data_IF_155904206742
#
_entry.id   IF_155904206742
#
_cell.length_a   1.000
_cell.length_b   1.000
_cell.length_c   1.000
_cell.angle_alpha   90.00
_cell.angle_beta   90.00
_cell.angle_gamma   90.00
#
_symmetry.space_group_name_H-M   'P 1'
#
loop_
_entity.id
_entity.type
_entity.pdbx_description
1 polymer ?
#
# COMPACT_ATOMS: atom_id res chain seq x y z
N UNK A 1 -10.06 12.72 -64.67
CA UNK A 1 -9.11 13.40 -63.36
C UNK A 1 -10.21 12.81 -62.06
N UNK A 2 -11.54 13.03 -61.79
CA UNK A 2 -12.14 12.31 -60.32
C UNK A 2 -12.36 11.18 -60.64
N UNK A 3 -12.51 10.37 -61.60
CA UNK A 3 -12.26 8.51 -61.38
C UNK A 3 -10.77 8.21 -60.91
N UNK A 4 -9.74 8.59 -61.40
CA UNK A 4 -8.55 8.56 -60.91
C UNK A 4 -8.35 8.64 -59.23
N UNK A 5 -8.95 9.76 -58.72
CA UNK A 5 -8.86 10.42 -57.45
C UNK A 5 -9.92 9.52 -56.08
N UNK A 6 -10.94 8.58 -56.95
CA UNK A 6 -11.47 7.92 -56.07
C UNK A 6 -10.87 6.64 -56.34
N UNK A 7 -10.35 5.94 -57.20
CA UNK A 7 -9.64 4.63 -57.20
C UNK A 7 -8.22 4.91 -56.71
N UNK A 8 -7.58 5.88 -56.22
CA UNK A 8 -6.51 5.99 -55.55
C UNK A 8 -6.82 6.07 -54.25
N UNK A 9 -7.86 6.47 -54.00
CA UNK A 9 -8.42 6.64 -52.47
C UNK A 9 -8.76 5.88 -51.73
N UNK A 10 -9.71 4.94 -52.78
CA UNK A 10 -10.20 3.72 -52.50
C UNK A 10 -8.89 2.77 -52.01
N UNK A 11 -7.81 2.73 -52.46
CA UNK A 11 -6.59 1.97 -52.58
C UNK A 11 -6.02 2.27 -51.55
N UNK A 12 -5.79 3.85 -50.84
CA UNK A 12 -5.37 4.10 -49.40
C UNK A 12 -5.89 3.26 -48.40
N UNK A 13 -7.35 3.38 -48.42
CA UNK A 13 -8.21 2.81 -47.47
C UNK A 13 -8.10 1.49 -47.61
N UNK A 14 -7.86 0.78 -48.60
CA UNK A 14 -8.15 -0.85 -48.37
C UNK A 14 -6.82 -0.96 -47.31
N UNK A 15 -5.24 -0.37 -47.92
CA UNK A 15 -4.38 -0.35 -47.32
C UNK A 15 -4.09 -0.41 -46.09
N UNK A 16 -4.76 0.59 -45.70
CA UNK A 16 -4.99 1.31 -43.87
C UNK A 16 -5.32 0.12 -43.34
N UNK A 17 -7.33 0.05 -43.89
CA UNK A 17 -8.01 -1.34 -43.18
C UNK A 17 -7.12 -2.44 -43.10
N UNK A 18 -6.07 -2.81 -44.18
CA UNK A 18 -5.62 -3.95 -43.84
C UNK A 18 -4.33 -3.95 -42.57
N UNK A 19 -3.85 -3.25 -42.58
CA UNK A 19 -2.74 -2.90 -42.24
C UNK A 19 -3.47 -2.92 -40.71
N UNK A 20 -4.69 -2.24 -40.42
CA UNK A 20 -5.00 -2.35 -39.11
C UNK A 20 -5.57 -3.74 -38.61
N UNK A 21 -6.22 -4.76 -39.46
CA UNK A 21 -6.76 -5.86 -39.23
C UNK A 21 -5.65 -6.91 -38.78
N UNK A 22 -4.36 -6.94 -39.46
CA UNK A 22 -3.18 -7.45 -39.32
C UNK A 22 -2.46 -6.88 -37.72
N UNK A 23 -2.32 -5.55 -37.71
CA UNK A 23 -2.21 -5.55 -36.06
C UNK A 23 -2.64 -5.98 -35.01
N UNK A 24 -4.46 -5.74 -35.08
CA UNK A 24 -5.52 -6.86 -34.25
C UNK A 24 -5.32 -8.41 -34.45
N UNK A 25 -5.08 -9.29 -35.42
CA UNK A 25 -5.13 -10.02 -35.01
C UNK A 25 -3.61 -10.74 -34.96
N UNK A 26 -2.35 -10.18 -35.14
CA UNK A 26 -1.05 -10.09 -34.20
C UNK A 26 -1.57 -9.60 -32.62
N UNK A 27 -1.88 -9.03 -32.38
CA UNK A 27 -1.84 -8.32 -31.03
C UNK A 27 -2.82 -9.06 -30.16
N UNK A 28 -3.87 -10.49 -30.89
CA UNK A 28 -4.08 -11.39 -30.32
C UNK A 28 -3.60 -12.34 -29.47
N UNK A 29 -2.45 -12.43 -29.67
CA UNK A 29 -1.31 -13.29 -29.02
C UNK A 29 -0.88 -13.09 -28.40
N UNK A 30 -0.63 -11.76 -26.92
CA UNK A 30 -0.75 -11.60 -26.05
C UNK A 30 -1.61 -12.07 -24.73
N UNK A 31 -1.40 -13.17 -24.14
CA UNK A 31 -2.66 -13.24 -23.31
C UNK A 31 -1.88 -12.70 -21.70
N UNK A 32 -2.55 -11.08 -21.51
CA UNK A 32 -2.65 -10.49 -20.29
C UNK A 32 -3.31 -11.05 -19.21
N UNK A 33 -4.08 -12.02 -19.13
CA UNK A 33 -4.99 -12.78 -18.18
C UNK A 33 -5.04 -14.07 -17.99
N UNK A 34 -3.55 -15.00 -18.87
CA UNK A 34 -3.33 -16.33 -18.18
C UNK A 34 -2.71 -16.15 -16.73
N UNK A 35 -3.01 -17.10 -15.77
CA UNK A 35 -2.60 -17.52 -14.47
C UNK A 35 -1.08 -18.04 -15.16
N UNK A 36 -0.11 -17.61 -15.48
CA UNK A 36 0.89 -17.94 -15.66
C UNK A 36 1.75 -17.96 -13.76
N UNK A 37 1.90 -19.04 -13.52
CA UNK A 37 2.53 -19.77 -11.89
C UNK A 37 3.32 -18.86 -11.44
N UNK A 38 4.00 -18.59 -12.78
CA UNK A 38 5.68 -17.43 -12.56
C UNK A 38 5.44 -15.62 -12.64
N UNK A 39 5.52 -14.95 -12.07
CA UNK A 39 5.43 -13.56 -12.22
C UNK A 39 6.50 -13.32 -13.09
N UNK A 40 5.80 -12.12 -13.80
CA UNK A 40 7.31 -12.27 -15.37
C UNK A 40 8.42 -11.19 -14.48
N UNK A 41 9.52 -11.48 -15.09
CA UNK A 41 11.13 -11.16 -14.76
C UNK A 41 10.98 -9.51 -14.57
N UNK A 42 9.60 -8.95 -15.55
CA UNK A 42 10.51 -7.14 -14.70
C UNK A 42 9.49 -6.81 -13.48
N UNK A 43 8.48 -7.76 -13.01
CA UNK A 43 8.18 -8.05 -11.53
C UNK A 43 8.44 -8.89 -10.73
N UNK A 44 9.86 -9.82 -11.43
CA UNK A 44 10.90 -10.64 -10.37
C UNK A 44 12.21 -9.71 -9.77
N UNK A 45 11.80 -8.37 -10.39
CA UNK A 45 12.85 -7.25 -9.12
C UNK A 45 12.88 -7.65 -7.61
N UNK A 46 13.67 -7.87 -7.36
CA UNK A 46 13.88 -8.49 -5.30
C UNK A 46 14.26 -6.75 -4.94
N UNK A 47 13.15 -6.24 -4.32
CA UNK A 47 13.89 -4.71 -3.99
C UNK A 47 15.39 -4.65 -3.37
N UNK A 48 16.25 -3.51 -3.86
CA UNK A 48 18.13 -3.33 -3.64
C UNK A 48 18.03 -4.19 -2.36
N UNK A 49 19.29 -4.26 -2.42
CA UNK A 49 19.90 -5.55 -0.92
C UNK A 49 19.76 -4.67 -0.06
N UNK A 50 19.95 -3.45 -0.29
CA UNK A 50 20.43 -2.26 1.15
C UNK A 50 18.51 -2.03 1.60
N UNK A 51 18.11 -2.36 1.16
CA UNK A 51 15.96 -2.31 1.47
C UNK A 51 16.13 -3.54 2.19
N UNK A 52 16.36 -4.69 1.53
CA UNK A 52 16.03 -5.96 1.90
C UNK A 52 16.97 -6.12 3.11
N UNK A 53 18.18 -5.74 3.00
CA UNK A 53 19.01 -5.98 4.67
C UNK A 53 18.30 -4.84 5.64
N UNK A 54 17.76 -3.64 5.67
CA UNK A 54 17.33 -2.41 6.35
C UNK A 54 16.27 -3.54 6.74
N UNK A 55 14.97 -3.75 6.26
CA UNK A 55 14.37 -4.53 7.00
C UNK A 55 14.58 -6.23 7.28
N UNK A 56 15.11 -6.79 7.36
CA UNK A 56 15.66 -7.92 7.78
C UNK A 56 16.33 -7.56 9.44
N UNK A 57 17.03 -6.38 9.65
CA UNK A 57 17.40 -5.87 11.24
C UNK A 57 16.64 -5.91 11.86
N UNK A 58 15.13 -5.37 11.14
CA UNK A 58 14.00 -4.93 12.36
C UNK A 58 13.08 -6.38 12.16
N UNK A 59 14.22 -7.67 11.91
CA UNK A 59 12.84 -8.84 12.08
C UNK A 59 12.07 -8.99 10.86
N UNK A 60 11.11 -7.93 10.68
CA UNK A 60 10.34 -7.48 9.10
C UNK A 60 10.66 -7.77 7.97
N UNK A 61 10.01 -8.70 7.27
CA UNK A 61 9.72 -9.14 5.68
C UNK A 61 9.40 -7.98 4.80
N UNK A 62 9.91 -7.80 3.53
CA UNK A 62 9.70 -6.76 2.83
C UNK A 62 8.47 -6.62 2.47
N UNK A 63 7.36 -6.31 3.26
CA UNK A 63 5.52 -6.72 2.90
C UNK A 63 5.29 -5.31 3.49
N UNK A 64 4.21 -4.77 3.01
CA UNK A 64 3.59 -3.37 2.59
C UNK A 64 2.97 -3.15 3.95
N UNK A 65 2.70 -4.24 4.85
CA UNK A 65 1.99 -4.03 6.22
C UNK A 65 3.11 -4.71 7.19
N UNK A 66 3.87 -3.80 7.82
CA UNK A 66 4.30 -4.21 9.15
C UNK A 66 3.07 -5.14 9.69
N UNK A 67 3.69 -6.16 9.93
CA UNK A 67 2.30 -7.12 11.16
C UNK A 67 3.37 -7.94 12.44
N UNK A 68 3.70 -7.79 13.48
CA UNK A 68 4.50 -8.70 14.17
C UNK A 68 3.90 -9.74 14.77
N UNK A 69 4.91 -10.62 15.38
CA UNK A 69 3.65 -11.62 15.87
C UNK A 69 3.39 -11.45 17.38
N UNK A 70 1.92 -10.80 17.40
CA UNK A 70 1.27 -10.40 18.15
C UNK A 70 0.62 -9.40 18.52
N UNK A 71 1.04 -8.25 17.34
CA UNK A 71 0.38 -7.40 17.01
C UNK A 71 -1.26 -7.55 16.80
N UNK A 72 -2.19 -6.59 16.91
CA UNK A 72 -3.58 -6.62 16.39
C UNK A 72 -3.27 -6.13 14.95
N UNK A 73 -4.56 -6.64 13.86
CA UNK A 73 -4.76 -6.43 12.72
C UNK A 73 -5.32 -4.78 13.00
N UNK A 74 -4.39 -4.00 11.90
CA UNK A 74 -4.87 -2.38 12.47
C UNK A 74 -5.08 -2.49 10.63
N UNK A 75 -5.68 -0.98 10.37
CA UNK A 75 -5.39 -0.56 9.02
C UNK A 75 -4.59 0.49 9.08
N UNK A 76 -4.07 0.56 7.11
CA UNK A 76 -2.02 0.57 7.26
C UNK A 76 -1.52 2.70 7.60
N UNK A 77 -3.15 2.76 7.78
CA UNK A 77 -2.83 4.16 8.47
C UNK A 77 -3.01 4.11 10.48
N UNK A 78 -3.08 3.26 10.66
CA UNK A 78 -3.45 3.28 12.31
C UNK A 78 -2.01 2.76 12.56
N UNK A 79 -1.55 1.77 11.91
CA UNK A 79 -0.04 1.43 12.20
C UNK A 79 1.01 2.28 11.99
N UNK A 80 0.67 3.50 10.82
CA UNK A 80 1.49 4.60 10.67
C UNK A 80 1.66 5.74 11.78
N UNK A 81 0.51 5.45 12.18
CA UNK A 81 0.91 6.94 13.57
C UNK A 81 0.62 6.17 14.81
N UNK A 82 0.83 4.58 14.79
CA UNK A 82 1.25 3.81 15.75
C UNK A 82 2.61 4.01 16.10
N UNK A 83 3.79 3.63 15.16
CA UNK A 83 4.76 3.94 14.77
C UNK A 83 5.44 5.14 15.09
N UNK A 84 4.86 6.33 14.76
CA UNK A 84 5.00 7.47 15.11
C UNK A 84 4.71 7.70 16.56
N UNK A 85 3.42 6.90 17.21
CA UNK A 85 3.45 6.86 18.83
C UNK A 85 4.47 6.33 19.26
N UNK A 86 4.42 5.25 19.00
CA UNK A 86 5.86 3.87 20.46
C UNK A 86 6.93 4.93 20.03
N UNK A 87 7.15 5.52 18.61
CA UNK A 87 9.32 6.20 18.67
C UNK A 87 8.73 7.33 19.05
N UNK A 88 7.77 7.74 19.51
CA UNK A 88 7.87 9.22 20.93
C UNK A 88 7.49 8.69 22.09
N UNK A 89 6.88 7.59 22.35
CA UNK A 89 6.73 6.70 24.04
C UNK A 89 8.23 6.04 24.63
N UNK A 90 8.83 5.86 23.29
CA UNK A 90 10.62 5.11 23.85
C UNK A 90 10.86 5.79 25.42
N UNK A 91 10.84 7.07 25.38
CA UNK A 91 10.81 8.13 26.41
C UNK A 91 10.17 8.01 27.66
N UNK A 92 11.24 8.12 28.55
CA UNK A 92 10.17 8.53 30.44
C UNK A 92 9.53 9.61 30.27
N UNK A 93 8.19 9.49 30.43
CA UNK A 93 7.68 9.20 31.10
C UNK A 93 6.42 7.62 30.64
N UNK A 94 6.65 7.61 29.61
CA UNK A 94 6.05 7.04 28.73
C UNK A 94 5.87 5.46 28.27
N UNK A 95 7.19 5.03 28.50
CA UNK A 95 7.92 3.68 28.50
C UNK A 95 7.13 2.62 29.52
N UNK A 96 6.47 3.25 29.81
CA UNK A 96 5.30 1.82 30.90
C UNK A 96 4.34 1.90 30.55
N UNK A 97 3.59 2.20 28.77
CA UNK A 97 2.80 1.37 28.23
C UNK A 97 3.33 1.02 27.24
N UNK A 98 2.36 -0.50 26.64
CA UNK A 98 2.38 -1.25 26.25
C UNK A 98 1.11 -0.67 25.51
N UNK A 99 1.27 -0.57 23.46
CA UNK A 99 0.69 0.04 22.95
C UNK A 99 0.23 -0.53 21.46
N UNK A 100 -0.87 -1.09 21.52
CA UNK A 100 -1.49 -1.62 20.12
C UNK A 100 -2.76 -1.08 19.37
N UNK A 101 -2.47 -0.89 18.08
CA UNK A 101 -3.86 -1.05 17.95
C UNK A 101 -4.80 -1.52 16.69
N UNK A 102 -5.94 -1.68 16.75
CA UNK A 102 -6.66 -3.01 16.27
C UNK A 102 -7.62 -2.12 14.88
N UNK A 103 -8.42 -2.84 14.12
CA UNK A 103 -9.41 -2.74 13.40
C UNK A 103 -10.67 -3.61 14.23
N UNK A 104 -11.38 -2.89 14.60
CA UNK A 104 -12.95 -3.42 14.88
C UNK A 104 -13.72 -4.43 13.66
N UNK A 105 -14.53 -5.02 13.71
CA UNK A 105 -15.02 -5.93 12.67
C UNK A 105 -15.96 -4.78 11.38
N UNK A 106 -16.12 -3.69 12.64
CA UNK A 106 -16.99 -2.59 11.79
C UNK A 106 -16.10 -1.72 11.43
N UNK A 107 -14.84 -1.64 11.22
CA UNK A 107 -13.79 -0.71 10.81
C UNK A 107 -13.42 0.29 11.93
N UNK A 108 -14.51 0.54 12.64
CA UNK A 108 -13.06 1.33 13.60
C UNK A 108 -12.17 0.81 14.20
N UNK A 109 -11.69 2.08 14.92
CA UNK A 109 -10.24 1.88 15.77
C UNK A 109 -10.75 1.48 16.88
N UNK A 110 -9.51 0.44 17.31
CA UNK A 110 -9.60 -0.16 18.73
C UNK A 110 -7.78 0.58 19.05
N UNK A 111 -7.92 0.92 20.24
CA UNK A 111 -6.87 1.65 20.33
C UNK A 111 -6.51 0.73 22.55
N UNK A 112 -5.71 -0.17 22.43
CA UNK A 112 -5.36 -1.18 22.97
C UNK A 112 -4.10 -0.56 24.12
N UNK A 113 -4.15 -0.59 25.65
CA UNK A 113 -2.98 0.26 26.31
C UNK A 113 -2.65 -1.22 27.40
N UNK A 114 -1.54 -1.56 27.57
CA UNK A 114 -1.46 -2.48 28.33
C UNK A 114 -2.77 -3.62 28.48
N UNK A 115 -2.62 -3.66 27.75
CA UNK A 115 -3.66 -5.57 27.03
C UNK A 115 -5.34 -4.72 27.30
N UNK A 116 -5.80 -3.46 27.41
CA UNK A 116 -7.08 -3.04 27.65
C UNK A 116 -7.31 -1.98 26.71
N UNK A 117 -8.19 -2.73 26.30
CA UNK A 117 -9.43 -1.74 24.78
C UNK A 117 -10.01 -0.35 25.27
N UNK A 118 -9.42 0.72 24.42
CA UNK A 118 -10.68 2.31 24.34
C UNK A 118 -11.15 2.35 22.69
N UNK A 119 -12.13 2.17 22.56
CA UNK A 119 -12.50 2.48 21.75
C UNK A 119 -12.51 3.95 21.23
N UNK A 120 -12.21 4.79 22.03
CA UNK A 120 -11.64 6.39 21.75
C UNK A 120 -10.53 6.61 22.40
N UNK A 121 -9.79 7.52 22.00
CA UNK A 121 -8.70 8.43 22.45
C UNK A 121 -9.25 9.03 23.74
N UNK A 122 -10.65 10.05 23.86
CA UNK A 122 -10.95 10.34 24.61
C UNK A 122 -11.08 9.03 25.84
N UNK A 123 -11.63 8.15 25.67
CA UNK A 123 -11.54 7.07 26.89
C UNK A 123 -10.15 7.00 27.71
N UNK A 124 -8.97 7.24 27.12
CA UNK A 124 -7.62 7.15 27.36
C UNK A 124 -7.40 7.24 28.82
N UNK A 125 -6.65 6.32 30.07
CA UNK A 125 -6.64 6.87 31.37
C UNK A 125 -5.47 8.07 31.61
N UNK A 126 -4.63 8.51 30.61
CA UNK A 126 -3.57 9.10 31.11
C UNK A 126 -3.58 10.49 29.90
N UNK A 127 -3.77 11.55 30.60
CA UNK A 127 -3.63 12.54 29.56
C UNK A 127 -2.50 12.88 28.84
N UNK A 128 -1.59 12.69 29.35
CA UNK A 128 -0.18 12.50 28.82
C UNK A 128 -0.62 11.71 27.42
N UNK A 129 -0.58 10.65 27.28
CA UNK A 129 -0.61 9.68 26.44
C UNK A 129 -2.11 9.82 25.31
N UNK A 130 -3.08 10.48 25.91
CA UNK A 130 -3.83 11.44 25.14
C UNK A 130 -3.35 12.69 24.24
N UNK A 131 -2.41 13.58 24.70
CA UNK A 131 -1.63 14.44 24.04
C UNK A 131 -0.31 13.72 22.93
N UNK A 132 0.28 13.10 23.45
CA UNK A 132 1.18 12.18 22.33
C UNK A 132 0.45 11.70 21.34
N UNK A 133 -0.92 10.69 21.59
CA UNK A 133 -1.32 10.41 20.62
C UNK A 133 -2.28 11.44 19.48
N UNK A 134 -2.32 12.38 20.07
CA UNK A 134 -3.25 13.90 19.40
C UNK A 134 -1.75 14.57 18.41
N UNK A 135 -0.61 14.32 18.99
CA UNK A 135 0.87 14.98 18.23
C UNK A 135 1.44 13.60 17.19
N UNK A 136 0.62 12.74 17.63
CA UNK A 136 1.11 11.25 16.94
C UNK A 136 0.41 11.50 15.32
N UNK A 137 -1.00 11.83 15.37
CA UNK A 137 -1.85 12.49 14.35
C UNK A 137 -1.43 13.42 13.86
N UNK A 138 -1.31 14.41 14.25
CA UNK A 138 -0.76 15.84 13.46
C UNK A 138 0.39 15.49 13.00
N UNK A 139 1.32 14.74 13.46
CA UNK A 139 2.71 14.35 12.66
C UNK A 139 2.43 13.78 11.28
N UNK A 140 1.65 12.94 11.24
CA UNK A 140 1.40 12.13 10.14
C UNK A 140 0.31 13.32 9.38
N UNK A 141 -0.36 13.57 9.65
CA UNK A 141 -0.76 14.64 8.87
C UNK A 141 -0.59 15.50 8.15
N UNK A 142 0.73 15.95 9.06
CA UNK A 142 2.16 16.86 7.73
C UNK A 142 2.81 16.12 7.11
N UNK A 143 2.98 15.06 7.22
CA UNK A 143 3.92 14.06 6.27
C UNK A 143 3.39 13.48 5.15
N UNK A 144 2.07 13.58 5.25
CA UNK A 144 0.96 12.83 4.27
C UNK A 144 0.87 14.03 2.89
#
# INVERSE_FOLDING_TARGET
MLTAVLILGGIVILISVGLLALMFMKSNEVNLTGKTEDKPEWMKSNPPKETVNATRVENEGVTLFDHDAGERIASPFAEQIEDILRAKLESDPFNKFDIDFGSAPDGSLEIWVNGSMYPSMDDLPDEGLKNAFRNAVKEWERVK
#
